data_IF_736478921939
#
_entry.id   IF_736478921939
#
_cell.length_a   1.000
_cell.length_b   1.000
_cell.length_c   1.000
_cell.angle_alpha   90.00
_cell.angle_beta   90.00
_cell.angle_gamma   90.00
#
_symmetry.space_group_name_H-M   'P 1'
#
loop_
_entity.id
_entity.type
_entity.pdbx_description
1 polymer ?
#
# COMPACT_ATOMS: atom_id res chain seq x y z
N UNK A 1 18.66 -3.05 8.65
CA UNK A 1 18.96 -1.83 7.69
C UNK A 1 18.80 -1.85 6.24
N UNK A 2 20.28 -2.30 5.85
CA UNK A 2 20.84 -2.21 4.80
C UNK A 2 19.95 -3.54 3.47
N UNK A 3 19.55 -4.41 4.31
CA UNK A 3 19.10 -5.94 3.50
C UNK A 3 17.69 -5.25 2.47
N UNK A 4 16.46 -4.59 3.53
CA UNK A 4 15.51 -4.45 3.28
C UNK A 4 15.70 -3.01 2.20
N UNK A 5 16.99 -2.66 2.69
CA UNK A 5 16.84 -1.15 1.80
C UNK A 5 17.03 -1.82 0.21
N UNK A 6 18.48 -2.63 -0.18
CA UNK A 6 18.64 -3.13 -1.50
C UNK A 6 17.32 -4.37 -2.07
N UNK A 7 16.75 -4.95 -1.12
CA UNK A 7 15.64 -5.56 -2.17
C UNK A 7 14.37 -4.81 -1.88
N UNK A 8 14.24 -3.53 -2.11
CA UNK A 8 13.07 -2.74 -2.33
C UNK A 8 13.52 -1.57 -3.91
N UNK A 9 15.32 -1.46 -3.59
CA UNK A 9 15.68 -0.60 -4.64
C UNK A 9 15.53 -1.71 -5.90
N UNK A 10 15.76 -2.97 -5.75
CA UNK A 10 16.09 -3.94 -6.62
C UNK A 10 14.47 -4.18 -7.14
N UNK A 11 13.47 -4.42 -6.10
CA UNK A 11 11.99 -4.19 -7.14
C UNK A 11 11.75 -2.76 -7.95
N UNK A 12 12.28 -2.01 -7.30
CA UNK A 12 11.75 -0.14 -7.68
C UNK A 12 12.66 -0.45 -9.95
N UNK A 13 13.70 -1.21 -9.81
CA UNK A 13 14.61 -1.03 -10.55
C UNK A 13 14.07 -2.24 -11.52
N UNK A 14 13.67 -3.41 -11.30
CA UNK A 14 12.92 -4.31 -11.60
C UNK A 14 11.52 -4.18 -12.32
N UNK A 15 10.21 -4.06 -11.24
CA UNK A 15 8.91 -3.20 -12.13
C UNK A 15 9.23 -1.86 -13.08
N UNK A 16 10.06 -1.18 -12.55
CA UNK A 16 10.03 -0.60 -12.85
C UNK A 16 10.66 -0.10 -14.83
N UNK A 17 11.56 -0.95 -15.11
CA UNK A 17 12.26 -1.20 -16.55
C UNK A 17 11.37 -2.30 -16.97
N UNK A 18 10.37 -3.56 -16.45
CA UNK A 18 9.51 -3.77 -17.18
C UNK A 18 8.54 -2.75 -17.56
N UNK A 19 8.20 -2.27 -16.40
CA UNK A 19 6.64 -1.21 -16.99
C UNK A 19 7.51 -0.22 -18.11
N UNK A 20 8.13 0.84 -18.07
CA UNK A 20 9.31 0.97 -19.42
C UNK A 20 9.17 0.33 -20.28
N UNK A 21 9.66 -0.96 -20.58
CA UNK A 21 10.08 -1.60 -21.46
C UNK A 21 8.53 -2.25 -22.28
N UNK A 22 7.96 -2.35 -21.53
CA UNK A 22 5.84 -2.44 -21.84
C UNK A 22 5.56 -0.86 -22.80
N UNK A 23 6.02 -0.58 -22.17
CA UNK A 23 5.01 0.73 -22.87
C UNK A 23 6.09 1.43 -24.54
N UNK A 24 7.40 1.15 -23.81
CA UNK A 24 7.89 1.37 -25.38
C UNK A 24 7.96 0.48 -26.40
N UNK A 25 7.92 -1.00 -26.01
CA UNK A 25 6.80 -2.05 -27.03
C UNK A 25 5.11 -1.52 -27.86
N UNK A 26 4.63 -1.28 -27.24
CA UNK A 26 2.94 -0.79 -27.33
C UNK A 26 4.14 0.56 -28.30
N UNK A 27 4.89 1.45 -27.98
CA UNK A 27 5.22 2.69 -28.80
C UNK A 27 5.81 2.11 -30.37
N UNK A 28 6.44 1.69 -30.13
CA UNK A 28 7.21 0.77 -31.31
C UNK A 28 5.66 0.11 -32.32
N UNK A 29 5.34 -0.85 -32.11
CA UNK A 29 4.45 -1.97 -32.60
C UNK A 29 3.74 -0.44 -33.32
N UNK A 30 2.94 0.52 -32.24
CA UNK A 30 2.43 1.77 -33.22
C UNK A 30 2.73 2.62 -34.41
N UNK A 31 3.83 2.64 -34.04
CA UNK A 31 5.04 3.16 -35.03
C UNK A 31 5.02 2.54 -36.10
N UNK A 32 5.39 0.71 -36.04
CA UNK A 32 5.09 -0.01 -36.87
C UNK A 32 3.86 0.16 -38.10
N UNK A 33 2.49 0.31 -37.11
CA UNK A 33 1.21 0.22 -37.72
C UNK A 33 1.30 1.46 -38.30
N UNK A 34 1.68 2.55 -37.98
CA UNK A 34 1.77 3.96 -38.70
C UNK A 34 1.86 3.66 -40.24
N UNK A 35 0.37 4.84 -41.07
CA UNK A 35 0.30 5.09 -42.23
C UNK A 35 1.58 6.06 -43.10
N UNK A 36 2.21 6.74 -41.71
CA UNK A 36 3.03 7.77 -42.39
C UNK A 36 4.28 7.58 -41.71
N UNK A 37 5.25 6.25 -42.41
CA UNK A 37 6.51 6.24 -42.42
C UNK A 37 7.19 6.99 -42.86
N UNK A 38 7.26 8.31 -43.00
CA UNK A 38 8.26 9.30 -43.05
C UNK A 38 8.47 9.41 -41.77
N UNK A 39 7.57 9.99 -40.68
CA UNK A 39 7.70 10.01 -39.09
C UNK A 39 8.47 8.77 -38.60
N UNK A 40 8.26 7.41 -38.82
CA UNK A 40 8.39 6.46 -38.49
C UNK A 40 9.80 6.55 -38.78
N UNK A 41 10.34 6.77 -40.24
CA UNK A 41 12.12 6.92 -40.03
C UNK A 41 12.99 7.96 -39.78
N UNK A 42 11.49 9.05 -39.46
CA UNK A 42 12.63 10.41 -38.49
C UNK A 42 12.59 9.62 -37.08
N UNK A 43 12.11 9.13 -36.70
CA UNK A 43 11.69 8.21 -35.37
C UNK A 43 13.15 6.88 -34.80
N UNK A 44 13.44 6.17 -36.18
CA UNK A 44 14.32 5.13 -35.88
C UNK A 44 15.65 5.55 -35.24
N UNK A 45 16.83 6.83 -35.24
CA UNK A 45 17.31 7.33 -35.02
C UNK A 45 17.03 7.26 -33.30
N UNK A 46 16.23 7.54 -32.75
CA UNK A 46 15.76 8.33 -31.49
C UNK A 46 14.78 7.14 -30.60
N UNK A 47 15.07 5.69 -31.18
CA UNK A 47 14.59 4.56 -30.32
C UNK A 47 15.12 4.04 -29.70
N UNK A 48 16.41 4.21 -29.69
CA UNK A 48 17.06 4.11 -28.21
C UNK A 48 17.03 5.02 -27.03
N UNK A 49 17.26 6.43 -27.31
CA UNK A 49 16.79 7.28 -26.57
C UNK A 49 15.79 7.39 -25.77
N UNK A 50 14.85 7.26 -26.75
CA UNK A 50 13.30 6.61 -26.20
C UNK A 50 13.48 5.78 -25.08
N UNK A 51 13.58 4.26 -25.53
CA UNK A 51 13.49 3.39 -24.84
C UNK A 51 14.37 3.85 -23.73
N UNK A 52 15.07 4.05 -23.16
CA UNK A 52 15.81 4.87 -22.28
C UNK A 52 15.24 5.66 -21.28
N UNK A 53 14.48 7.21 -22.11
CA UNK A 53 13.28 7.41 -21.52
C UNK A 53 12.38 7.01 -21.03
N UNK A 54 11.72 5.81 -21.36
CA UNK A 54 10.81 4.94 -20.79
C UNK A 54 11.05 4.41 -19.62
N UNK A 55 12.12 3.77 -19.83
CA UNK A 55 13.06 2.77 -18.47
C UNK A 55 12.89 3.71 -17.56
N UNK A 56 13.58 5.17 -17.49
CA UNK A 56 13.95 5.97 -16.32
C UNK A 56 12.36 6.48 -15.76
N UNK A 57 11.33 6.79 -16.93
CA UNK A 57 10.08 6.93 -16.35
C UNK A 57 9.52 6.02 -14.95
N UNK A 58 9.11 4.86 -15.53
CA UNK A 58 9.03 3.70 -15.08
C UNK A 58 9.54 3.67 -13.94
N UNK A 59 11.20 3.83 -14.01
CA UNK A 59 11.65 3.78 -12.36
C UNK A 59 11.21 4.93 -11.47
N UNK A 60 10.87 5.97 -12.21
CA UNK A 60 10.68 7.37 -11.43
C UNK A 60 9.08 6.92 -10.90
N UNK A 61 8.16 6.51 -11.66
CA UNK A 61 6.99 6.32 -11.70
C UNK A 61 6.67 5.28 -10.65
N UNK A 62 7.81 4.22 -10.24
CA UNK A 62 8.02 3.16 -9.36
C UNK A 62 8.31 3.53 -8.00
N UNK A 63 9.55 4.94 -8.24
CA UNK A 63 10.17 5.12 -6.88
C UNK A 63 8.98 5.89 -6.25
N UNK A 64 8.19 6.88 -7.12
CA UNK A 64 7.16 7.93 -6.28
C UNK A 64 6.12 6.50 -5.82
N UNK A 65 5.98 5.49 -6.46
CA UNK A 65 4.69 4.83 -6.33
C UNK A 65 4.98 4.00 -4.81
N UNK A 66 6.30 3.38 -4.81
CA UNK A 66 6.48 2.67 -3.23
C UNK A 66 7.62 3.56 -2.32
N UNK A 67 8.60 4.77 -2.19
CA UNK A 67 8.50 5.43 -1.58
C UNK A 67 7.34 6.09 -0.36
N UNK A 68 6.17 6.40 -0.86
CA UNK A 68 5.38 6.82 -0.11
C UNK A 68 4.80 5.63 1.36
N UNK A 69 4.86 4.66 0.85
CA UNK A 69 5.20 3.20 1.85
C UNK A 69 6.19 3.66 3.10
N UNK A 70 6.80 4.68 3.07
CA UNK A 70 8.01 4.67 3.92
C UNK A 70 7.89 5.71 4.88
N UNK A 71 6.77 6.49 4.83
CA UNK A 71 6.94 8.06 5.38
C UNK A 71 6.06 7.96 6.66
N UNK A 72 5.77 7.73 7.39
CA UNK A 72 5.13 7.87 9.02
C UNK A 72 6.26 9.66 9.74
N UNK A 73 6.60 10.53 8.88
CA UNK A 73 6.99 11.23 8.97
C UNK A 73 6.70 12.49 8.50
N UNK A 74 6.47 13.42 9.99
CA UNK A 74 6.03 14.50 10.01
C UNK A 74 6.51 16.37 9.07
N UNK A 75 5.75 15.63 8.29
CA UNK A 75 6.12 17.01 7.20
C UNK A 75 5.02 17.13 6.90
N UNK A 76 4.69 18.76 6.23
CA UNK A 76 3.42 19.77 5.76
C UNK A 76 3.22 18.81 4.50
N UNK A 77 4.13 17.92 3.73
CA UNK A 77 4.12 16.98 2.43
C UNK A 77 3.18 16.01 2.88
N UNK A 78 3.27 15.82 3.94
CA UNK A 78 3.02 14.15 4.42
C UNK A 78 1.74 14.37 4.77
N UNK A 79 0.69 15.43 5.35
CA UNK A 79 -0.32 15.87 5.94
C UNK A 79 -1.54 15.18 4.74
N UNK A 80 -1.58 15.63 3.87
CA UNK A 80 -1.85 15.68 1.91
C UNK A 80 -1.68 14.01 1.51
N UNK A 81 -0.99 13.19 2.43
CA UNK A 81 -0.52 12.16 1.68
C UNK A 81 -0.48 10.96 2.61
N UNK A 82 -0.99 11.16 3.76
CA UNK A 82 -1.66 9.73 4.64
C UNK A 82 -2.21 8.78 4.31
N UNK A 83 -2.16 7.20 4.39
CA UNK A 83 -3.06 6.25 3.94
C UNK A 83 -3.66 5.86 2.74
N UNK A 84 -4.89 5.56 2.15
CA UNK A 84 -4.81 4.66 0.98
C UNK A 84 -5.01 6.27 0.08
N UNK A 85 -5.21 7.28 0.25
CA UNK A 85 -5.51 8.26 -0.44
C UNK A 85 -4.10 8.60 -1.23
N UNK A 86 -3.08 8.09 -0.73
CA UNK A 86 -1.92 8.53 -1.83
C UNK A 86 -1.58 7.92 -2.77
N UNK A 87 -2.21 6.16 -2.75
CA UNK A 87 -1.89 5.79 -3.70
C UNK A 87 -3.11 6.35 -5.13
N UNK A 88 -4.40 6.78 -4.79
CA UNK A 88 -5.40 7.55 -5.54
C UNK A 88 -4.39 8.67 -6.27
N UNK A 89 -3.68 9.50 -5.55
CA UNK A 89 -3.21 10.47 -6.27
C UNK A 89 -2.08 10.26 -6.78
N UNK A 90 -1.55 9.36 -7.09
CA UNK A 90 -0.77 9.56 -7.56
C UNK A 90 -0.56 8.46 -9.05
N UNK A 91 -1.64 7.42 -8.79
CA UNK A 91 -2.52 6.77 -9.76
C UNK A 91 -3.44 7.32 -10.67
N UNK A 92 -4.07 8.48 -9.91
CA UNK A 92 -5.18 8.99 -10.75
C UNK A 92 -4.41 10.04 -12.04
N UNK A 93 -2.86 11.10 -11.01
CA UNK A 93 -2.34 12.17 -11.61
C UNK A 93 -1.46 11.76 -12.60
N UNK A 94 -1.20 10.42 -12.71
CA UNK A 94 -0.03 10.23 -13.43
C UNK A 94 -0.94 10.14 -15.11
N UNK A 95 -1.42 9.08 -14.86
CA UNK A 95 -2.29 9.34 -16.46
C UNK A 95 -3.47 10.31 -16.55
N UNK A 96 -3.68 10.75 -15.85
CA UNK A 96 -4.44 12.24 -16.47
C UNK A 96 -3.46 13.55 -17.00
N UNK A 97 -1.98 13.38 -16.43
CA UNK A 97 -1.23 14.37 -16.68
C UNK A 97 -0.54 13.76 -18.10
N UNK A 98 -0.58 12.21 -18.72
CA UNK A 98 -0.26 11.66 -19.87
C UNK A 98 -1.44 12.35 -20.99
N UNK A 99 -2.61 12.47 -20.40
CA UNK A 99 -3.92 12.60 -21.10
C UNK A 99 -3.96 14.19 -21.26
N UNK A 100 -3.56 15.03 -20.52
CA UNK A 100 -3.45 16.53 -20.67
C UNK A 100 -2.26 17.11 -21.92
N UNK A 101 -0.86 16.01 -21.51
CA UNK A 101 0.20 16.18 -22.43
C UNK A 101 -0.37 15.91 -24.01
N UNK A 102 -1.58 14.68 -24.10
CA UNK A 102 -1.45 14.41 -25.72
C UNK A 102 -2.64 15.55 -26.13
N UNK A 103 -3.73 15.99 -25.15
CA UNK A 103 -4.46 17.71 -25.63
C UNK A 103 -3.94 18.40 -25.90
N UNK A 104 -2.07 18.91 -25.48
CA UNK A 104 -1.39 19.82 -26.19
C UNK A 104 -0.41 19.53 -26.70
N UNK A 105 -0.54 18.29 -27.27
CA UNK A 105 0.09 17.48 -27.95
C UNK A 105 0.44 18.45 -29.90
N UNK A 106 1.09 18.62 -30.79
CA UNK A 106 0.89 19.42 -31.73
C UNK A 106 0.48 18.23 -33.11
N UNK A 107 1.32 16.90 -32.72
CA UNK A 107 1.45 15.99 -33.90
C UNK A 107 0.64 15.08 -33.45
N UNK A 108 -0.26 14.70 -34.44
CA UNK A 108 -1.34 13.40 -34.23
C UNK A 108 -0.97 12.00 -33.95
N UNK A 109 0.58 11.41 -34.16
CA UNK A 109 1.12 9.83 -33.64
C UNK A 109 1.50 10.59 -32.35
N UNK A 110 1.90 11.27 -31.95
CA UNK A 110 2.52 12.00 -30.57
C UNK A 110 1.41 12.10 -29.50
N UNK A 111 0.43 12.32 -29.52
CA UNK A 111 -0.95 12.42 -28.67
C UNK A 111 -1.50 11.09 -28.74
N UNK A 112 -1.32 10.01 -30.13
CA UNK A 112 -1.93 8.54 -29.54
C UNK A 112 -1.14 7.54 -29.18
N UNK A 113 0.27 8.50 -29.12
CA UNK A 113 1.31 7.11 -27.98
C UNK A 113 1.33 7.85 -26.40
N UNK A 114 0.61 8.87 -26.59
CA UNK A 114 0.40 10.29 -25.20
C UNK A 114 -0.24 9.12 -24.49
N UNK A 115 -1.73 9.12 -25.28
CA UNK A 115 -3.07 7.76 -24.85
C UNK A 115 -2.99 6.25 -24.63
N UNK A 116 -1.96 5.82 -25.16
CA UNK A 116 -1.89 4.66 -25.02
C UNK A 116 -0.59 4.23 -24.18
N UNK A 117 -0.68 5.34 -24.04
CA UNK A 117 1.35 5.23 -22.56
C UNK A 117 -0.29 5.48 -21.65
N UNK A 118 -1.00 6.69 -21.51
CA UNK A 118 -1.96 6.47 -19.81
C UNK A 118 -2.91 5.54 -20.28
N UNK A 119 -3.26 4.93 -21.06
CA UNK A 119 -4.10 3.42 -21.13
C UNK A 119 -3.19 2.44 -20.23
N UNK A 120 -2.16 1.97 -20.50
CA UNK A 120 -1.58 1.50 -20.36
C UNK A 120 -0.86 1.52 -18.41
N UNK A 121 -0.48 2.55 -17.99
CA UNK A 121 -0.85 2.82 -16.80
C UNK A 121 -1.46 2.91 -16.27
N UNK A 122 -2.67 3.38 -16.72
CA UNK A 122 -4.25 3.56 -16.14
C UNK A 122 -4.32 1.71 -15.77
N UNK A 123 -4.85 1.29 -16.44
CA UNK A 123 -4.79 -0.45 -17.13
C UNK A 123 -4.29 -0.99 -15.66
N UNK A 124 -2.47 -1.07 -15.97
CA UNK A 124 -2.23 -1.33 -14.41
C UNK A 124 -2.23 -1.23 -13.19
N UNK A 125 -2.70 0.04 -12.96
CA UNK A 125 -3.33 0.26 -11.79
C UNK A 125 -4.86 -0.18 -11.55
N UNK A 126 -5.34 -0.38 -12.41
CA UNK A 126 -6.75 -0.82 -12.10
C UNK A 126 -6.45 -2.07 -12.15
N UNK A 127 -5.86 -2.99 -12.56
CA UNK A 127 -5.30 -4.72 -12.19
C UNK A 127 -4.66 -4.71 -10.78
N UNK A 128 -3.57 -3.52 -10.61
CA UNK A 128 -3.17 -3.64 -9.41
C UNK A 128 -4.46 -3.71 -8.12
N UNK A 129 -5.60 -2.75 -8.19
CA UNK A 129 -6.27 -2.12 -7.46
C UNK A 129 -7.27 -3.78 -7.70
N UNK A 130 -7.59 -4.32 -8.28
CA UNK A 130 -8.45 -5.54 -8.17
C UNK A 130 -7.67 -6.65 -7.76
N UNK A 131 -6.03 -6.51 -8.02
CA UNK A 131 -5.82 -7.69 -7.33
C UNK A 131 -5.80 -7.50 -6.09
N UNK A 132 -5.71 -6.34 -5.32
CA UNK A 132 -5.75 -6.27 -4.08
C UNK A 132 -6.97 -6.42 -3.29
N UNK A 133 -7.73 -5.99 -4.19
CA UNK A 133 -9.33 -6.08 -3.72
C UNK A 133 -9.55 -7.33 -3.36
N UNK A 134 -9.06 -8.59 -4.07
CA UNK A 134 -9.21 -9.90 -4.54
C UNK A 134 -8.34 -10.29 -3.48
N UNK A 135 -7.26 -9.97 -3.09
CA UNK A 135 -6.53 -10.70 -1.74
C UNK A 135 -7.06 -10.22 -0.72
N UNK A 136 -7.42 -8.53 -0.38
CA UNK A 136 -8.15 -8.40 0.79
C UNK A 136 -9.78 -9.37 1.07
N UNK A 137 -10.29 -9.65 -0.19
CA UNK A 137 -11.30 -10.63 0.13
C UNK A 137 -10.90 -11.73 0.35
N UNK A 138 -10.08 -12.50 -0.03
CA UNK A 138 -9.87 -13.76 0.44
C UNK A 138 -8.96 -13.49 2.00
N UNK A 139 -8.09 -12.34 2.24
CA UNK A 139 -8.11 -12.63 3.56
C UNK A 139 -9.24 -12.42 4.50
N UNK A 140 -9.94 -11.57 4.21
CA UNK A 140 -11.33 -11.07 4.88
C UNK A 140 -12.44 -12.52 5.20
N UNK A 141 -11.90 -13.33 3.92
CA UNK A 141 -12.47 -14.74 4.17
C UNK A 141 -12.09 -16.01 4.87
N UNK A 142 -10.82 -15.57 5.42
CA UNK A 142 -10.04 -16.53 5.93
C UNK A 142 -9.56 -16.11 7.29
N UNK A 143 -9.86 -14.78 7.41
CA UNK A 143 -9.85 -14.11 8.97
C UNK A 143 -11.17 -13.89 9.11
N UNK A 144 -12.03 -14.57 9.54
CA UNK A 144 -13.30 -13.86 9.77
C UNK A 144 -12.27 -13.11 11.26
N UNK A 145 -13.13 -11.95 11.53
CA UNK A 145 -12.68 -10.77 12.62
C UNK A 145 -13.68 -11.44 13.69
N UNK A 146 -12.92 -12.41 14.63
CA UNK A 146 -14.27 -12.25 15.79
C UNK A 146 -13.93 -11.14 15.98
N UNK A 147 -14.72 -10.32 16.61
CA UNK A 147 -15.06 -9.05 17.02
C UNK A 147 -13.70 -8.90 18.25
N UNK A 148 -12.26 -8.58 18.12
CA UNK A 148 -11.40 -8.39 19.08
C UNK A 148 -10.98 -7.49 19.80
N UNK A 149 -11.73 -7.15 20.72
CA UNK A 149 -11.23 -5.89 21.30
C UNK A 149 -9.89 -6.01 22.13
N UNK A 150 -9.15 -5.11 21.32
CA UNK A 150 -8.08 -4.39 21.77
C UNK A 150 -7.43 -3.58 22.50
N UNK A 151 -7.04 -3.27 23.88
CA UNK A 151 -6.87 -2.31 24.31
C UNK A 151 -5.27 -2.12 24.85
N UNK A 152 -4.36 -1.24 24.41
CA UNK A 152 -3.49 -1.04 24.51
C UNK A 152 -2.93 -0.73 25.99
N UNK A 153 -1.64 -1.52 25.86
CA UNK A 153 -0.94 -1.67 27.64
C UNK A 153 0.24 -0.27 27.18
N UNK A 154 0.41 0.34 28.27
CA UNK A 154 1.34 0.91 28.33
C UNK A 154 2.72 0.43 28.93
N UNK A 155 2.76 -0.53 29.65
CA UNK A 155 3.96 -1.38 29.84
C UNK A 155 3.19 -2.96 30.26
N UNK A 156 4.19 -4.36 30.09
CA UNK A 156 4.15 -5.51 29.81
C UNK A 156 3.56 -5.85 31.32
N UNK A 157 2.56 -6.66 31.82
CA UNK A 157 2.26 -7.45 33.45
C UNK A 157 2.69 -8.61 33.39
N UNK A 158 4.24 -8.16 34.21
CA UNK A 158 4.85 -9.45 34.31
C UNK A 158 4.25 -10.82 35.43
N UNK A 159 3.25 -10.47 36.26
CA UNK A 159 2.39 -11.61 36.88
C UNK A 159 1.25 -11.75 36.60
N UNK A 160 0.46 -12.88 37.01
CA UNK A 160 -0.92 -13.09 37.09
C UNK A 160 -1.75 -11.97 37.61
N UNK A 161 -0.99 -11.66 38.49
CA UNK A 161 -2.46 -10.49 39.58
C UNK A 161 -1.71 -9.24 39.07
N UNK A 162 -0.43 -8.92 37.88
CA UNK A 162 -0.77 -7.70 37.69
C UNK A 162 -1.67 -7.47 36.34
N UNK A 163 -1.75 -9.10 35.55
CA UNK A 163 -2.10 -8.69 34.27
C UNK A 163 -4.03 -9.01 34.87
N UNK A 164 -4.66 -9.23 36.19
CA UNK A 164 -6.10 -9.38 36.45
C UNK A 164 -6.20 -7.31 36.83
N UNK A 165 -5.45 -7.19 37.42
CA UNK A 165 -5.13 -5.63 37.89
C UNK A 165 -5.75 -4.94 36.64
N UNK A 166 -4.48 -5.36 35.29
CA UNK A 166 -5.14 -4.29 34.35
C UNK A 166 -6.59 -4.32 33.34
N UNK A 167 -7.02 -5.97 33.73
CA UNK A 167 -7.70 -6.05 33.31
C UNK A 167 -9.37 -5.43 33.95
N UNK A 168 -9.22 -5.50 35.36
CA UNK A 168 -10.31 -4.75 36.07
C UNK A 168 -10.08 -3.17 36.21
N UNK A 169 -8.49 -2.43 35.94
CA UNK A 169 -8.58 -1.35 35.33
C UNK A 169 -9.33 -0.74 33.86
N UNK A 170 -9.03 -1.56 33.26
CA UNK A 170 -10.02 -1.49 31.92
C UNK A 170 -11.21 -0.87 31.85
N UNK A 171 -12.24 -2.18 32.64
CA UNK A 171 -13.40 -2.46 33.03
C UNK A 171 -14.23 -0.99 34.15
N UNK A 172 -13.74 -0.85 34.49
CA UNK A 172 -13.52 0.37 35.74
C UNK A 172 -13.44 1.76 35.32
N UNK A 173 -12.28 1.97 34.12
CA UNK A 173 -13.00 3.18 33.66
C UNK A 173 -13.60 3.17 32.04
N UNK A 174 -14.11 1.85 31.22
CA UNK A 174 -14.97 2.08 31.02
C UNK A 174 -16.80 1.97 31.71
N UNK A 175 -16.60 1.50 32.90
CA UNK A 175 -18.07 1.31 33.69
C UNK A 175 -18.40 0.38 33.30
N UNK A 176 -18.11 -0.80 33.24
CA UNK A 176 -18.47 -1.79 32.54
C UNK A 176 -18.40 -3.23 33.78
N UNK A 177 -19.07 -3.99 34.25
CA UNK A 177 -19.22 -5.19 34.98
C UNK A 177 -18.61 -5.86 34.80
N UNK A 178 -17.70 -6.43 35.55
CA UNK A 178 -16.65 -7.49 35.29
C UNK A 178 -16.79 -9.00 36.53
N UNK A 179 -16.84 -9.77 36.41
CA UNK A 179 -16.49 -11.02 37.36
C UNK A 179 -15.58 -11.64 36.82
N UNK A 180 -14.80 -12.25 37.37
CA UNK A 180 -13.70 -13.54 37.39
C UNK A 180 -13.94 -14.93 36.96
N UNK A 181 -14.43 -15.32 35.97
CA UNK A 181 -14.03 -17.38 36.17
C UNK A 181 -13.07 -17.87 36.41
N UNK A 182 -12.20 -16.86 35.67
CA UNK A 182 -10.49 -17.66 36.09
C UNK A 182 -9.52 -16.88 35.96
N UNK A 183 -9.10 -16.89 36.82
CA UNK A 183 -7.92 -15.83 36.89
C UNK A 183 -6.50 -16.85 36.71
N UNK A 184 -6.08 -16.42 35.59
CA UNK A 184 -4.96 -17.05 34.84
C UNK A 184 -4.66 -16.54 33.96
N UNK A 185 -3.37 -16.49 32.86
CA UNK A 185 -3.06 -16.02 31.92
C UNK A 185 -3.06 -17.57 31.10
N UNK A 186 -3.92 -17.33 29.95
CA UNK A 186 -4.87 -16.12 29.56
C UNK A 186 -6.00 -16.30 30.98
N UNK A 187 -6.86 -15.51 30.87
CA UNK A 187 -7.72 -15.14 32.19
C UNK A 187 -9.36 -15.48 31.50
N UNK A 188 -10.35 -15.35 32.31
CA UNK A 188 -11.40 -16.27 31.57
C UNK A 188 -12.44 -15.18 32.65
N UNK A 189 -13.06 -13.79 32.02
CA UNK A 189 -14.04 -13.01 32.23
C UNK A 189 -15.38 -13.09 31.98
N UNK A 190 -16.10 -12.61 32.70
CA UNK A 190 -18.07 -11.91 32.32
C UNK A 190 -17.66 -10.64 32.50
N UNK A 191 -18.00 -9.99 31.17
CA UNK A 191 -17.93 -8.52 31.58
C UNK A 191 -19.55 -8.39 30.54
N UNK A 192 -19.97 -7.38 31.52
CA UNK A 192 -21.44 -7.15 31.52
C UNK A 192 -22.49 -8.23 31.04
N UNK A 193 -22.22 -9.54 31.74
CA UNK A 193 -23.13 -10.72 31.75
C UNK A 193 -22.39 -11.67 29.78
N UNK A 194 -21.63 -11.30 29.56
CA UNK A 194 -21.03 -12.00 28.49
C UNK A 194 -19.71 -12.04 28.78
N UNK A 195 -19.68 -13.73 28.31
CA UNK A 195 -18.50 -14.20 28.38
C UNK A 195 -17.05 -13.94 27.57
N UNK A 196 -16.07 -13.23 28.11
CA UNK A 196 -14.85 -13.29 27.60
C UNK A 196 -13.43 -14.40 27.80
N UNK A 197 -13.09 -14.64 26.36
CA UNK A 197 -11.10 -14.85 26.95
C UNK A 197 -10.00 -13.63 26.68
N UNK A 198 -9.22 -13.92 27.94
CA UNK A 198 -8.41 -12.09 27.52
C UNK A 198 -6.99 -13.35 27.35
N UNK A 199 -6.41 -12.52 26.64
CA UNK A 199 -5.07 -12.57 25.97
C UNK A 199 -4.60 -11.60 26.25
N UNK A 200 -2.99 -11.86 26.73
CA UNK A 200 -1.89 -10.72 26.19
C UNK A 200 -1.13 -11.13 24.74
N UNK A 201 -1.58 -10.24 23.99
CA UNK A 201 -0.80 -9.60 22.39
C UNK A 201 0.17 -8.63 23.01
N UNK A 202 1.17 -9.01 22.11
CA UNK A 202 2.19 -8.68 22.02
C UNK A 202 3.16 -7.96 20.41
N UNK A 203 3.09 -6.66 20.10
CA UNK A 203 3.30 -6.43 18.61
C UNK A 203 4.51 -5.60 18.46
N UNK A 204 5.63 -5.87 17.54
CA UNK A 204 6.38 -4.26 17.55
C UNK A 204 5.91 -3.31 16.18
N UNK A 205 6.08 -2.23 17.29
CA UNK A 205 5.50 -0.83 17.11
C UNK A 205 7.28 0.02 16.13
N UNK A 206 7.18 0.76 15.88
CA UNK A 206 8.36 1.67 15.43
C UNK A 206 8.44 2.25 16.62
N UNK A 207 8.14 2.22 17.90
CA UNK A 207 8.43 2.84 19.11
C UNK A 207 9.11 1.99 20.25
N UNK A 208 8.96 0.87 19.88
CA UNK A 208 9.24 -0.30 20.43
C UNK A 208 8.00 -1.75 20.47
N UNK A 209 7.98 -2.54 21.42
CA UNK A 209 7.14 -3.55 21.83
C UNK A 209 6.62 -3.31 22.73
N UNK A 210 4.75 -3.16 21.85
CA UNK A 210 3.26 -2.63 22.63
C UNK A 210 2.93 -3.51 23.24
N UNK A 211 2.33 -3.74 23.95
CA UNK A 211 1.27 -4.73 24.77
C UNK A 211 -0.40 -4.85 24.43
N UNK A 212 -1.06 -5.45 24.33
CA UNK A 212 -2.13 -4.99 24.54
C UNK A 212 -2.98 -6.46 24.78
N UNK A 213 -4.15 -5.77 25.55
CA UNK A 213 -5.73 -6.79 25.95
C UNK A 213 -6.32 -7.38 25.10
N UNK A 214 -5.90 -8.78 24.38
CA UNK A 214 -6.94 -9.41 23.65
C UNK A 214 -8.32 -9.68 23.90
N UNK A 215 -8.95 -9.02 24.06
CA UNK A 215 -10.72 -9.65 24.63
C UNK A 215 -11.30 -10.40 23.76
N UNK A 216 -11.53 -11.68 23.44
CA UNK A 216 -12.03 -13.06 22.71
C UNK A 216 -13.42 -13.44 23.39
N UNK A 217 -14.57 -12.97 22.28
CA UNK A 217 -15.88 -14.02 22.39
C UNK A 217 -15.82 -14.92 21.70
#
# INVERSE_FOLDING_TARGET
MKKRLSEKAERILVQGSVLGCVMFLVTVVYLGLQKDKAFALQMLPFLLPVLLGYVAFGMVFFFFYYRKERTGESGTLSSFMKGASGIYWIGNLFPLFLAAAALLGKKEPVRIILLLDALLVAGFLIWDYLYMNRCAGEFNRRFRPRQVFLADLEECPQSVEAFCIEIERYCLKNHRSLEFVKRDKPAEICMDGEHYFVELDSYYSQFGPMYSLKFIH
#
